data_IF_425173437512
#
_entry.id   IF_425173437512
#
_cell.length_a   1.000
_cell.length_b   1.000
_cell.length_c   1.000
_cell.angle_alpha   90.00
_cell.angle_beta   90.00
_cell.angle_gamma   90.00
#
_symmetry.space_group_name_H-M   'P 1'
#
loop_
_entity.id
_entity.type
_entity.pdbx_description
1 polymer ?
#
# COMPACT_ATOMS: atom_id res chain seq x y z
N UNK A 1 -17.26 0.10 -2.46
CA UNK A 1 -16.09 0.62 -2.45
C UNK A 1 -14.93 -0.70 -1.82
N UNK A 2 -14.16 -1.23 -2.33
CA UNK A 2 -13.40 -2.22 -2.22
C UNK A 2 -11.92 -2.08 -2.16
N UNK A 3 -11.12 -2.33 -1.25
CA UNK A 3 -9.81 -2.01 -1.47
C UNK A 3 -8.52 -3.41 -1.12
N UNK A 4 -7.75 -3.12 -1.53
CA UNK A 4 -6.48 -4.41 -0.76
C UNK A 4 -5.53 -3.35 -0.60
N UNK A 5 -4.59 -3.88 0.12
CA UNK A 5 -3.03 -3.17 0.69
C UNK A 5 -2.18 -4.44 -0.16
N UNK A 6 -1.55 -4.14 -1.09
CA UNK A 6 -0.67 -4.57 -2.22
C UNK A 6 0.56 -4.06 -2.00
N UNK A 7 1.99 -5.07 -2.44
CA UNK A 7 3.29 -5.33 -2.77
C UNK A 7 3.22 -5.25 -4.28
N UNK A 8 4.09 -4.77 -5.04
CA UNK A 8 4.88 -4.69 -6.56
C UNK A 8 6.26 -4.81 -6.49
N UNK A 9 6.98 -5.69 -7.29
CA UNK A 9 8.31 -5.58 -7.77
C UNK A 9 8.17 -4.29 -8.85
N UNK A 10 9.04 -3.69 -8.38
CA UNK A 10 9.85 -2.17 -9.16
C UNK A 10 10.86 -2.14 -9.45
N UNK A 11 11.53 -3.38 -9.46
CA UNK A 11 12.61 -3.32 -9.97
C UNK A 11 13.78 -3.80 -9.26
N UNK A 12 14.92 -2.67 -8.93
CA UNK A 12 15.38 -2.64 -7.89
C UNK A 12 14.81 -2.44 -6.61
N UNK A 13 13.76 -2.32 -6.66
CA UNK A 13 13.34 -1.68 -5.69
C UNK A 13 11.77 -2.38 -5.25
N UNK A 14 11.21 -2.57 -3.95
CA UNK A 14 9.98 -3.11 -3.83
C UNK A 14 8.76 -1.84 -3.37
N UNK A 15 7.60 -1.62 -4.05
CA UNK A 15 6.69 -0.70 -4.13
C UNK A 15 5.49 -1.41 -3.08
N UNK A 16 5.27 -0.50 -2.19
CA UNK A 16 4.37 -0.44 -1.53
C UNK A 16 2.75 0.30 -1.63
N UNK A 17 2.00 -0.48 -2.05
CA UNK A 17 0.28 0.36 -2.55
C UNK A 17 -0.67 0.09 -1.86
N UNK A 18 -1.96 0.93 -1.89
CA UNK A 18 -3.30 0.05 -1.78
C UNK A 18 -3.83 -0.08 -3.47
N UNK A 19 -4.80 -0.54 -3.89
CA UNK A 19 -5.78 -1.07 -4.78
C UNK A 19 -6.80 -0.52 -4.33
N UNK A 20 -7.98 0.06 -4.61
CA UNK A 20 -8.88 0.55 -4.55
C UNK A 20 -10.41 0.72 -5.72
N UNK A 21 -11.20 0.09 -5.37
CA UNK A 21 -12.06 -0.08 -6.59
C UNK A 21 -13.66 0.82 -5.49
N UNK A 22 -13.76 1.40 -6.80
CA UNK A 22 -15.02 2.33 -6.53
C UNK A 22 -16.38 1.84 -7.53
N UNK A 23 -16.76 0.80 -7.34
CA UNK A 23 -18.28 0.25 -8.11
C UNK A 23 -19.25 1.21 -8.00
N UNK A 24 -19.41 2.00 -7.01
CA UNK A 24 -20.56 3.01 -7.19
C UNK A 24 -20.41 3.88 -8.29
N UNK A 25 -21.80 4.21 -8.21
CA UNK A 25 -21.91 5.68 -9.12
C UNK A 25 -21.68 6.87 -9.46
N UNK A 26 -21.01 7.33 -7.72
CA UNK A 26 -20.30 8.50 -7.76
C UNK A 26 -19.26 8.29 -7.30
N UNK A 27 -18.13 9.63 -7.12
CA UNK A 27 -16.69 9.75 -6.93
C UNK A 27 -16.69 9.78 -5.34
N UNK A 28 -15.83 9.04 -4.87
CA UNK A 28 -15.25 8.70 -3.35
C UNK A 28 -13.90 9.41 -3.07
N UNK A 29 -14.31 9.96 -2.16
CA UNK A 29 -13.15 10.03 -1.26
C UNK A 29 -12.85 9.62 -0.04
N UNK A 30 -11.36 9.23 -0.07
CA UNK A 30 -10.75 8.58 1.08
C UNK A 30 -9.84 8.86 1.74
N UNK A 31 -8.99 9.05 2.95
CA UNK A 31 -7.82 8.98 3.64
C UNK A 31 -7.47 7.85 3.51
N UNK A 32 -6.09 7.70 3.09
CA UNK A 32 -4.94 6.10 2.61
C UNK A 32 -3.87 6.33 3.51
N UNK A 33 -3.67 5.58 4.31
CA UNK A 33 -2.25 5.82 5.40
C UNK A 33 -1.52 4.44 5.02
N UNK A 34 -0.29 4.47 4.33
CA UNK A 34 0.61 3.06 4.26
C UNK A 34 1.75 3.21 5.32
N UNK A 35 1.94 2.30 5.61
CA UNK A 35 3.49 1.69 6.28
C UNK A 35 4.18 0.38 5.37
N UNK A 36 5.14 0.17 5.87
CA UNK A 36 5.93 -1.05 5.55
C UNK A 36 6.70 -2.05 5.77
N UNK A 37 6.59 -3.28 6.26
CA UNK A 37 7.35 -4.70 7.07
C UNK A 37 8.35 -4.32 6.30
N UNK A 38 9.51 -4.41 7.40
CA UNK A 38 10.53 -4.77 7.00
C UNK A 38 11.30 -6.10 7.88
N UNK A 39 11.76 -7.05 7.35
CA UNK A 39 12.30 -8.11 8.13
C UNK A 39 12.86 -7.88 10.05
N UNK A 40 13.83 -6.73 9.83
CA UNK A 40 14.64 -6.19 11.03
C UNK A 40 14.27 -5.26 11.20
N UNK A 41 13.31 -4.51 11.12
CA UNK A 41 13.43 -3.32 11.56
C UNK A 41 11.63 -3.05 11.89
N UNK A 42 11.11 -4.15 11.34
CA UNK A 42 9.22 -4.17 11.56
C UNK A 42 8.85 -2.81 10.46
N UNK A 43 7.77 -2.56 11.21
CA UNK A 43 6.48 -1.45 10.61
C UNK A 43 7.20 0.26 10.66
N UNK A 44 7.55 0.28 9.12
CA UNK A 44 7.98 1.82 9.13
C UNK A 44 6.88 2.29 8.41
N UNK A 45 6.40 3.80 8.55
CA UNK A 45 6.02 4.79 7.86
C UNK A 45 6.48 4.63 6.40
N UNK A 46 5.60 4.93 5.41
CA UNK A 46 5.86 5.80 4.17
C UNK A 46 6.21 6.77 4.21
N UNK A 47 7.28 7.25 3.47
CA UNK A 47 7.44 9.05 3.50
C UNK A 47 5.65 9.66 3.25
N UNK A 48 5.90 10.81 4.00
CA UNK A 48 4.97 11.42 3.47
C UNK A 48 4.83 11.77 1.87
N UNK A 49 3.28 11.74 1.12
CA UNK A 49 2.32 11.86 2.28
C UNK A 49 1.67 10.63 2.35
N UNK A 50 2.26 9.97 2.03
CA UNK A 50 1.43 8.26 2.65
C UNK A 50 1.88 7.43 3.97
N UNK A 51 3.04 8.31 4.50
CA UNK A 51 3.02 7.89 5.94
C UNK A 51 1.74 8.46 6.75
N UNK A 52 1.70 9.88 6.62
CA UNK A 52 0.87 10.83 6.94
C UNK A 52 -0.86 11.11 7.12
N UNK A 53 -1.42 9.91 5.90
CA UNK A 53 -2.84 9.80 5.63
C UNK A 53 -3.06 10.93 4.27
N UNK A 54 -3.01 10.70 3.42
CA UNK A 54 -3.17 11.27 2.13
C UNK A 54 -4.90 11.43 1.56
N UNK A 55 -5.21 12.15 1.09
CA UNK A 55 -6.55 12.23 0.46
C UNK A 55 -6.50 11.75 -1.03
N UNK A 56 -7.14 10.68 -1.13
CA UNK A 56 -7.44 9.87 -2.39
C UNK A 56 -8.99 10.57 -3.37
N UNK A 57 -8.97 11.17 -4.40
CA UNK A 57 -10.17 10.84 -4.87
C UNK A 57 -10.17 9.17 -5.74
N UNK A 58 -11.26 8.95 -6.17
CA UNK A 58 -11.98 7.54 -6.54
C UNK A 58 -12.72 8.10 -7.17
N UNK A 59 -12.73 8.09 -8.87
CA UNK A 59 -13.98 8.20 -9.63
C UNK A 59 -14.90 7.41 -9.58
N UNK A 60 -16.47 7.64 -10.24
CA UNK A 60 -17.06 6.33 -9.85
C UNK A 60 -16.79 5.54 -10.91
N UNK A 61 -17.47 4.20 -11.02
CA UNK A 61 -16.80 3.32 -11.28
C UNK A 61 -15.46 2.83 -11.94
N UNK A 62 -14.47 3.47 -11.31
CA UNK A 62 -12.92 3.46 -11.37
C UNK A 62 -12.18 2.33 -10.54
N UNK A 63 -11.20 2.26 -10.65
CA UNK A 63 -9.80 1.47 -9.86
C UNK A 63 -8.48 2.23 -10.28
N UNK A 64 -8.21 2.71 -9.00
CA UNK A 64 -7.09 3.76 -8.73
C UNK A 64 -6.21 2.31 -7.51
N UNK A 65 -4.83 2.96 -7.51
CA UNK A 65 -4.23 2.56 -6.74
C UNK A 65 -3.14 3.77 -6.52
N UNK A 66 -2.32 4.19 -5.29
CA UNK A 66 -1.35 4.83 -4.66
C UNK A 66 -0.58 4.87 -5.51
N UNK A 67 0.04 6.17 -5.88
CA UNK A 67 0.88 6.47 -7.18
C UNK A 67 2.49 5.86 -6.39
N UNK A 68 3.96 6.10 -7.07
CA UNK A 68 5.38 5.71 -6.56
C UNK A 68 5.21 6.86 -5.55
N UNK A 69 5.81 6.60 -4.35
CA UNK A 69 6.04 7.15 -3.50
C UNK A 69 6.48 6.50 -1.91
N UNK A 70 6.19 5.40 -2.04
CA UNK A 70 5.96 4.53 -1.02
C UNK A 70 7.33 2.75 -1.81
N UNK A 71 8.10 3.33 -1.45
CA UNK A 71 8.90 1.98 -1.65
C UNK A 71 10.57 1.96 -0.92
N UNK A 72 10.90 1.11 -0.60
CA UNK A 72 11.99 0.41 -0.29
C UNK A 72 13.21 -0.29 -1.22
N UNK A 73 14.47 -0.24 -0.70
CA UNK A 73 15.24 -1.05 -2.04
C UNK A 73 15.94 -2.25 -1.59
N UNK A 74 15.24 -3.42 -2.67
CA UNK A 74 15.15 -4.51 -2.49
C UNK A 74 16.98 -5.58 -1.52
N UNK A 75 16.09 -6.02 -0.75
CA UNK A 75 17.24 -6.75 0.42
C UNK A 75 16.67 -8.01 0.49
N UNK A 76 17.29 -9.05 0.68
CA UNK A 76 17.01 -10.85 0.59
C UNK A 76 16.08 -11.21 1.97
N UNK A 77 14.55 -10.29 2.52
CA UNK A 77 13.96 -10.12 3.29
C UNK A 77 12.59 -10.63 3.03
N UNK A 78 11.50 -10.97 3.39
CA UNK A 78 10.13 -10.79 3.48
C UNK A 78 9.86 -9.37 3.85
N UNK A 79 9.09 -8.64 2.33
CA UNK A 79 7.94 -7.03 2.76
C UNK A 79 6.68 -7.52 2.72
N UNK A 80 6.22 -6.13 3.28
CA UNK A 80 4.51 -6.43 3.34
C UNK A 80 4.00 -5.02 3.52
N UNK A 81 3.09 -4.71 2.71
CA UNK A 81 2.41 -3.58 3.05
C UNK A 81 1.41 -3.31 3.87
N UNK A 82 1.16 -2.48 4.80
CA UNK A 82 -0.02 -2.30 5.44
C UNK A 82 -0.27 -1.33 5.43
N UNK A 83 -2.26 -0.84 4.79
CA UNK A 83 -2.54 -0.21 4.64
C UNK A 83 -4.07 -0.04 5.39
N UNK A 84 -4.27 1.65 5.64
CA UNK A 84 -4.96 1.83 6.44
C UNK A 84 -6.22 2.95 5.34
N UNK A 85 -7.51 2.72 5.05
CA UNK A 85 -8.32 3.18 4.26
C UNK A 85 -9.61 3.55 5.32
N UNK A 86 -9.73 4.81 4.77
CA UNK A 86 -11.18 5.28 5.89
C UNK A 86 -11.70 6.43 4.94
N UNK A 87 -12.70 6.73 5.13
CA UNK A 87 -13.44 8.38 4.97
C UNK A 87 -12.94 9.44 5.63
N UNK A 88 -12.74 10.56 5.01
CA UNK A 88 -12.36 11.93 5.56
C UNK A 88 -12.81 11.93 7.10
N UNK A 89 -12.45 12.45 7.86
CA UNK A 89 -12.53 12.76 9.19
C UNK A 89 -12.83 11.44 10.22
N UNK A 90 -12.60 10.37 9.60
CA UNK A 90 -13.16 9.29 10.68
C UNK A 90 -11.74 8.85 11.20
N UNK A 91 -12.12 7.98 12.78
CA UNK A 91 -10.64 7.73 13.02
C UNK A 91 -9.69 6.30 12.53
N UNK A 92 -8.21 6.48 12.31
CA UNK A 92 -7.60 5.16 11.94
C UNK A 92 -8.23 4.08 12.71
N UNK A 93 -9.05 2.91 11.88
CA UNK A 93 -9.44 1.78 12.76
C UNK A 93 -8.70 0.36 12.03
N UNK A 94 -9.69 -0.48 11.07
CA UNK A 94 -8.94 -1.37 10.90
C UNK A 94 -7.89 -0.93 10.04
N UNK A 95 -7.08 -2.38 9.75
CA UNK A 95 -5.54 -2.38 9.21
C UNK A 95 -5.74 -3.39 8.13
N UNK A 96 -5.20 -3.45 6.76
CA UNK A 96 -5.07 -4.92 6.02
C UNK A 96 -4.07 -4.93 5.55
N UNK A 97 -2.94 -6.27 5.76
CA UNK A 97 -2.03 -6.20 5.11
C UNK A 97 -1.98 -6.85 3.72
N UNK A 98 -0.94 -6.76 3.18
CA UNK A 98 -0.90 -7.33 1.58
C UNK A 98 0.01 -8.81 1.93
N UNK A 99 -0.21 -9.65 1.41
CA UNK A 99 0.70 -10.94 0.65
C UNK A 99 1.95 -10.60 1.11
N UNK A 100 2.76 -11.61 1.44
CA UNK A 100 4.14 -11.08 1.47
C UNK A 100 4.93 -11.15 -0.08
N UNK A 101 6.05 -10.22 0.00
CA UNK A 101 7.01 -10.21 -1.14
C UNK A 101 8.44 -10.50 -0.41
N UNK A 102 8.63 -12.09 -0.90
CA UNK A 102 9.96 -12.79 -0.62
C UNK A 102 11.11 -12.68 -1.71
N UNK A 103 11.84 -12.09 -1.32
CA UNK A 103 12.63 -11.02 -1.92
C UNK A 103 14.23 -12.40 -2.10
N UNK A 104 14.67 -12.69 -2.63
CA UNK A 104 16.03 -13.96 -2.66
C UNK A 104 17.11 -12.71 -2.53
N UNK A 105 17.94 -14.29 -2.52
CA UNK A 105 19.36 -13.30 -2.65
C UNK A 105 20.39 -13.01 -4.40
N UNK A 106 19.42 -13.88 -5.29
CA UNK A 106 19.74 -13.43 -6.58
C UNK A 106 18.71 -12.18 -6.84
N UNK A 107 17.79 -11.88 -6.11
CA UNK A 107 16.98 -10.54 -6.16
C UNK A 107 15.65 -11.02 -7.45
N UNK A 108 15.32 -12.20 -6.89
CA UNK A 108 14.03 -12.59 -7.52
C UNK A 108 13.00 -12.22 -6.95
N UNK A 109 11.69 -12.57 -7.50
CA UNK A 109 10.54 -12.11 -5.78
C UNK A 109 9.47 -12.90 -6.37
N UNK A 110 9.07 -13.77 -5.13
CA UNK A 110 8.09 -14.59 -4.94
C UNK A 110 7.08 -14.11 -4.01
N UNK A 111 5.73 -14.16 -4.51
CA UNK A 111 4.56 -13.52 -3.27
C UNK A 111 3.85 -14.82 -2.91
N UNK A 112 3.49 -14.61 -1.47
CA UNK A 112 2.99 -15.60 -0.82
C UNK A 112 1.44 -15.28 -0.52
#
# INVERSE_FOLDING_TARGET
MLWNACVRDAGERIGFLVRIVNDGDTAAELSVRLSWFHASSGFSPCPAPWGDGARVVVPAGATVATDSGCAADKEPVNFQTRANVVRPGRTWGYRAMSPGAHVHSDGSVEFS
#
